data_IF_251153587949
#
_entry.id   IF_251153587949
#
_cell.length_a   1.000
_cell.length_b   1.000
_cell.length_c   1.000
_cell.angle_alpha   90.00
_cell.angle_beta   90.00
_cell.angle_gamma   90.00
#
_symmetry.space_group_name_H-M   'P 1'
#
loop_
_entity.id
_entity.type
_entity.pdbx_description
1 polymer ?
#
# COMPACT_ATOMS: atom_id res chain seq x y z
N UNK A 1 13.27 4.00 5.56
CA UNK A 1 11.79 3.64 5.30
C UNK A 1 11.82 4.10 4.22
N UNK A 2 10.60 3.20 3.45
CA UNK A 2 10.25 2.88 1.88
C UNK A 2 9.11 4.04 2.04
N UNK A 3 8.52 4.45 1.46
CA UNK A 3 7.67 5.91 1.20
C UNK A 3 6.37 4.87 1.13
N UNK A 4 6.47 3.59 -0.08
CA UNK A 4 5.39 2.87 -0.68
C UNK A 4 4.43 2.27 0.86
N UNK A 5 5.88 1.66 1.12
CA UNK A 5 5.37 0.43 2.69
C UNK A 5 4.35 1.40 3.59
N UNK A 6 4.84 3.09 3.91
CA UNK A 6 4.36 3.61 4.82
C UNK A 6 2.70 3.52 4.06
N UNK A 7 2.82 4.19 3.38
CA UNK A 7 1.51 5.03 1.85
C UNK A 7 0.79 3.91 2.52
N UNK A 8 1.02 2.19 2.12
CA UNK A 8 0.14 1.17 2.31
C UNK A 8 -0.56 1.22 3.34
N UNK A 9 0.44 1.10 4.91
CA UNK A 9 0.05 0.44 5.87
C UNK A 9 -0.90 1.59 6.08
N UNK A 10 -1.02 2.58 6.16
CA UNK A 10 -1.46 3.97 5.97
C UNK A 10 -2.96 3.63 5.86
N UNK A 11 -3.21 3.48 4.41
CA UNK A 11 -4.31 3.16 3.66
C UNK A 11 -5.39 1.65 4.06
N UNK A 12 -3.94 0.92 4.39
CA UNK A 12 -5.09 -1.02 4.69
C UNK A 12 -5.54 -0.55 5.81
N UNK A 13 -5.31 0.70 6.92
CA UNK A 13 -5.68 0.89 7.87
C UNK A 13 -7.06 1.83 8.04
N UNK A 14 -6.83 2.49 7.28
CA UNK A 14 -7.80 3.77 7.18
C UNK A 14 -9.52 3.02 6.42
N UNK A 15 -9.54 2.06 5.92
CA UNK A 15 -10.23 1.23 5.03
C UNK A 15 -9.99 0.71 5.41
N UNK A 16 -9.68 -0.34 6.26
CA UNK A 16 -9.88 -1.72 7.01
C UNK A 16 -9.86 -2.75 6.30
N UNK A 17 -8.99 -2.63 4.91
CA UNK A 17 -8.74 -3.47 4.08
C UNK A 17 -7.27 -4.20 5.03
N UNK A 18 -7.90 -5.44 4.72
CA UNK A 18 -6.90 -6.44 5.15
C UNK A 18 -5.63 -7.17 4.29
N UNK A 19 -4.19 -7.23 4.73
CA UNK A 19 -3.23 -7.51 4.03
C UNK A 19 -3.98 -8.71 3.10
N UNK A 20 -4.47 -9.40 3.63
CA UNK A 20 -5.22 -10.94 2.96
C UNK A 20 -5.96 -10.36 1.39
N UNK A 21 -7.15 -9.69 2.06
CA UNK A 21 -7.86 -8.64 0.75
C UNK A 21 -7.04 -8.44 -0.21
N UNK A 22 -6.08 -7.26 0.17
CA UNK A 22 -5.43 -7.30 -0.72
C UNK A 22 -4.39 -8.37 -1.78
N UNK A 23 -3.93 -9.01 -1.17
CA UNK A 23 -2.95 -10.04 -1.81
C UNK A 23 -4.29 -11.20 -2.83
N UNK A 24 -5.22 -11.12 -2.72
CA UNK A 24 -5.99 -12.26 -3.19
C UNK A 24 -6.68 -11.02 -4.26
N UNK A 25 -6.76 -9.58 -4.34
CA UNK A 25 -6.96 -8.44 -5.36
C UNK A 25 -6.35 -8.51 -6.22
N UNK A 26 -4.81 -8.74 -5.61
CA UNK A 26 -3.56 -8.68 -6.28
C UNK A 26 -2.89 -10.18 -7.26
N UNK A 27 -3.63 -11.03 -6.79
CA UNK A 27 -3.36 -12.33 -7.50
C UNK A 27 -1.93 -12.75 -7.31
N UNK A 28 -1.63 -12.25 -5.62
CA UNK A 28 0.31 -12.85 -4.86
C UNK A 28 -0.14 -12.87 -3.76
N UNK A 29 0.99 -13.92 -3.31
CA UNK A 29 0.95 -14.35 -2.40
C UNK A 29 0.51 -13.44 -0.55
N UNK A 30 -0.02 -13.37 0.16
CA UNK A 30 0.16 -12.80 1.23
C UNK A 30 1.37 -12.24 1.92
N UNK A 31 2.06 -12.96 1.93
CA UNK A 31 3.94 -12.94 2.42
C UNK A 31 4.41 -11.58 1.66
N UNK A 32 4.28 -11.53 0.75
CA UNK A 32 5.16 -10.33 -0.07
C UNK A 32 4.27 -9.06 0.31
N UNK A 33 2.89 -8.91 0.21
CA UNK A 33 2.34 -7.97 1.18
C UNK A 33 2.50 -7.58 2.63
N UNK A 34 2.71 -8.49 3.22
CA UNK A 34 3.28 -8.55 4.47
C UNK A 34 4.67 -7.60 4.88
N UNK A 35 5.58 -8.33 3.85
CA UNK A 35 7.35 -7.97 3.79
C UNK A 35 6.79 -5.70 3.63
N UNK A 36 5.81 -5.86 2.68
CA UNK A 36 5.69 -4.43 2.32
C UNK A 36 5.17 -3.91 3.41
N UNK A 37 4.09 -4.09 4.08
CA UNK A 37 3.53 -3.14 5.22
C UNK A 37 4.29 -3.55 6.64
N UNK A 38 5.03 -4.54 6.66
CA UNK A 38 5.97 -4.67 7.97
C UNK A 38 7.64 -3.75 7.59
N UNK A 39 7.42 -3.19 6.75
CA UNK A 39 8.84 -2.34 6.14
C UNK A 39 9.67 -2.74 5.97
N UNK A 40 9.96 -4.52 5.75
CA UNK A 40 10.49 -5.26 5.50
C UNK A 40 11.94 -5.09 4.25
N UNK A 41 10.61 -4.55 3.14
CA UNK A 41 11.41 -4.38 1.80
C UNK A 41 10.27 -3.63 1.57
N UNK A 42 10.66 -2.60 0.73
CA UNK A 42 9.54 -1.83 0.24
C UNK A 42 9.14 -2.17 -1.34
N UNK A 43 8.14 -2.25 -1.85
CA UNK A 43 7.52 -2.65 -3.21
C UNK A 43 8.14 -1.84 -4.26
N UNK A 44 8.72 -2.06 -4.88
CA UNK A 44 9.18 -1.58 -6.67
C UNK A 44 8.21 -0.49 -7.03
N UNK A 45 8.55 -0.06 -8.04
CA UNK A 45 7.67 1.17 -8.87
C UNK A 45 6.53 0.05 -9.20
N UNK A 46 7.06 -1.06 -10.30
CA UNK A 46 5.81 -1.59 -10.71
C UNK A 46 5.26 -2.51 -9.57
N UNK A 47 5.20 -2.92 -8.64
CA UNK A 47 4.40 -3.52 -7.58
C UNK A 47 3.74 -2.15 -7.00
N UNK A 48 4.04 -1.06 -6.71
CA UNK A 48 3.49 0.42 -5.92
C UNK A 48 2.47 0.34 -7.23
N UNK A 49 2.34 0.27 -8.72
CA UNK A 49 1.25 0.19 -9.69
C UNK A 49 0.33 -0.96 -9.57
N UNK A 50 0.70 -1.90 -9.36
CA UNK A 50 -0.34 -3.12 -9.30
C UNK A 50 -0.54 -2.70 -7.87
N UNK A 51 -0.05 -2.49 -6.90
CA UNK A 51 -0.98 -2.03 -5.48
C UNK A 51 -2.25 -1.48 -5.74
N UNK A 52 -2.01 0.00 -6.87
CA UNK A 52 -3.43 0.49 -6.58
C UNK A 52 -4.31 0.42 -7.23
N UNK A 53 -4.21 -0.60 -8.20
CA UNK A 53 -4.58 -1.80 -9.46
C UNK A 53 -5.36 -2.66 -8.23
N UNK A 54 -4.75 -3.31 -7.58
CA UNK A 54 -5.21 -4.00 -6.16
C UNK A 54 -6.41 -3.78 -5.17
N UNK A 55 -5.82 -2.30 -4.86
CA UNK A 55 -6.55 -1.53 -3.89
C UNK A 55 -7.98 -0.80 -5.08
N UNK A 56 -8.27 -0.81 -6.05
CA UNK A 56 -9.01 -0.34 -6.95
C UNK A 56 -9.89 -1.25 -6.89
N UNK A 57 -9.51 -2.43 -7.10
CA UNK A 57 -10.74 -3.35 -6.97
C UNK A 57 -11.54 -3.58 -5.98
N UNK A 58 -11.29 -3.33 -4.62
CA UNK A 58 -11.52 -3.69 -3.25
C UNK A 58 -12.23 -2.56 -2.51
N UNK A 59 -12.01 -1.09 -2.86
CA UNK A 59 -11.94 0.56 -2.60
C UNK A 59 -11.70 1.40 -3.75
N UNK A 60 -12.11 1.98 -4.17
CA UNK A 60 -11.65 3.15 -5.16
C UNK A 60 -11.37 4.51 -4.41
N UNK A 61 -11.64 4.50 -3.14
CA UNK A 61 -11.18 5.65 -2.42
C UNK A 61 -9.91 5.47 -2.11
N UNK A 62 -9.83 4.15 -1.68
CA UNK A 62 -8.01 3.22 -0.78
C UNK A 62 -7.16 3.52 -1.76
N UNK A 63 -7.52 3.39 -3.54
CA UNK A 63 -6.54 3.74 -4.15
C UNK A 63 -6.15 4.50 -4.36
N UNK A 64 -6.90 5.24 -4.58
CA UNK A 64 -6.78 7.80 -4.75
C UNK A 64 -5.68 7.70 -4.10
N UNK A 65 -6.30 7.52 -2.31
CA UNK A 65 -5.76 7.92 -1.20
C UNK A 65 -3.89 7.16 -1.23
N UNK A 66 -3.63 6.20 -1.74
CA UNK A 66 -2.94 5.19 -1.66
C UNK A 66 -1.69 6.07 -2.70
N UNK A 67 -2.07 6.99 -4.13
CA UNK A 67 -1.33 7.24 -4.75
C UNK A 67 -1.03 8.98 -4.33
N UNK A 68 -1.94 9.10 -3.48
CA UNK A 68 -1.87 10.57 -2.89
C UNK A 68 -0.78 10.69 -1.69
N UNK A 69 -0.75 9.70 -0.84
CA UNK A 69 0.22 9.53 0.23
C UNK A 69 1.52 9.17 -0.26
N UNK A 70 1.48 8.28 -1.35
CA UNK A 70 2.50 7.76 -1.86
C UNK A 70 3.45 8.81 -2.70
N UNK A 71 2.50 10.13 -3.05
CA UNK A 71 2.95 11.13 -3.64
C UNK A 71 3.35 12.53 -2.90
N UNK A 72 2.72 12.86 -2.02
CA UNK A 72 2.58 14.14 -1.26
C UNK A 72 3.18 13.55 0.41
N UNK A 73 3.03 12.33 1.17
CA UNK A 73 3.16 12.15 2.58
C UNK A 73 5.11 11.61 2.42
N UNK A 74 5.45 12.66 2.07
CA UNK A 74 7.00 13.03 2.13
C UNK A 74 7.71 14.34 3.52
N UNK A 75 6.44 14.70 4.04
CA UNK A 75 6.82 16.07 4.80
C UNK A 75 6.70 15.70 5.74
N UNK A 76 6.47 14.98 6.77
CA UNK A 76 6.32 14.32 8.14
C UNK A 76 7.35 13.45 8.51
N UNK A 77 8.84 13.60 8.36
CA UNK A 77 10.13 13.00 9.24
C UNK A 77 10.65 14.61 9.52
N UNK A 78 10.15 15.43 9.81
CA UNK A 78 10.65 16.39 11.09
C UNK A 78 10.30 16.25 12.71
N UNK A 79 10.40 15.62 13.35
CA UNK A 79 10.78 15.64 14.73
C UNK A 79 11.39 14.53 15.25
#
# INVERSE_FOLDING_TARGET
MGRAGKALRQVLKTYGISQNQLAIAMAIAAANVSRWVSENRDPSAEAAFEIRQGLQKIDPAAAEEFVMLYMYESSEDEE
#
